data_IF_115069252623
#
_entry.id   IF_115069252623
#
_cell.length_a   1.000
_cell.length_b   1.000
_cell.length_c   1.000
_cell.angle_alpha   90.00
_cell.angle_beta   90.00
_cell.angle_gamma   90.00
#
_symmetry.space_group_name_H-M   'P 1'
#
loop_
_entity.id
_entity.type
_entity.pdbx_description
1 polymer ?
#
# COMPACT_ATOMS: atom_id res chain seq x y z
N UNK A 1 -2.17 8.31 -2.78
CA UNK A 1 -2.01 7.61 -4.37
C UNK A 1 -3.03 7.29 -4.79
N UNK A 2 -3.58 6.40 -4.49
CA UNK A 2 -5.13 5.85 -5.17
C UNK A 2 -6.09 7.06 -5.58
N UNK A 3 -6.22 7.93 -4.38
CA UNK A 3 -6.98 9.12 -3.71
C UNK A 3 -7.06 9.90 -4.93
N UNK A 4 -5.46 10.53 -4.82
CA UNK A 4 -4.68 11.57 -5.67
C UNK A 4 -5.04 11.01 -7.31
N UNK A 5 -5.18 9.73 -7.70
CA UNK A 5 -5.35 9.89 -8.93
C UNK A 5 -6.49 9.48 -9.47
N UNK A 6 -7.77 9.17 -8.45
CA UNK A 6 -8.86 9.47 -8.84
C UNK A 6 -9.55 10.77 -9.04
N UNK A 7 -8.56 11.64 -8.19
CA UNK A 7 -8.90 13.43 -8.29
C UNK A 7 -8.03 14.35 -9.27
N UNK A 8 -7.23 13.85 -9.52
CA UNK A 8 -6.68 14.43 -10.88
C UNK A 8 -6.58 13.79 -12.11
N UNK A 9 -6.65 12.56 -12.42
CA UNK A 9 -6.72 11.92 -13.80
C UNK A 9 -8.07 11.72 -13.84
N UNK A 10 -8.57 11.27 -13.27
CA UNK A 10 -10.18 10.01 -13.50
C UNK A 10 -11.75 10.99 -13.11
N UNK A 11 -12.00 12.07 -12.53
CA UNK A 11 -12.23 12.91 -12.02
C UNK A 11 -12.51 13.83 -12.89
N UNK A 12 -11.24 14.61 -13.08
CA UNK A 12 -11.44 15.50 -14.69
C UNK A 12 -11.45 14.74 -15.73
N UNK A 13 -11.32 13.83 -16.40
CA UNK A 13 -11.70 12.75 -17.24
C UNK A 13 -13.57 12.50 -17.54
N UNK A 14 -13.69 12.87 -16.61
CA UNK A 14 -15.57 12.45 -16.93
C UNK A 14 -15.83 10.95 -16.63
N UNK A 15 -14.68 10.28 -16.06
CA UNK A 15 -15.13 8.96 -16.24
C UNK A 15 -16.25 8.60 -14.57
N UNK A 16 -17.30 7.96 -14.95
CA UNK A 16 -18.46 7.38 -14.26
C UNK A 16 -18.44 6.04 -13.66
N UNK A 17 -17.36 5.32 -14.22
CA UNK A 17 -17.27 4.14 -14.29
C UNK A 17 -15.79 3.06 -14.03
N UNK A 18 -15.31 2.85 -12.63
CA UNK A 18 -13.79 2.53 -12.76
C UNK A 18 -14.23 0.39 -12.22
N UNK A 19 -13.01 0.51 -13.49
CA UNK A 19 -12.23 -1.02 -12.81
C UNK A 19 -11.12 -1.25 -12.37
N UNK A 20 -11.08 -1.62 -11.19
CA UNK A 20 -9.66 -1.98 -10.46
C UNK A 20 -9.47 -3.26 -10.69
N UNK A 21 -8.02 -3.22 -11.35
CA UNK A 21 -7.36 -5.13 -11.24
C UNK A 21 -6.23 -5.11 -10.14
N UNK A 22 -6.34 -5.62 -8.89
CA UNK A 22 -5.21 -6.32 -8.19
C UNK A 22 -5.10 -7.32 -7.82
N UNK A 23 -3.49 -7.50 -7.21
CA UNK A 23 -3.15 -9.00 -7.34
C UNK A 23 -3.98 -9.48 -5.28
N UNK A 24 -4.18 -10.47 -6.13
CA UNK A 24 -4.24 -11.14 -4.42
C UNK A 24 -3.62 -11.36 -3.34
N UNK A 25 -3.27 -10.12 -2.96
CA UNK A 25 -2.61 -10.25 -1.37
C UNK A 25 -2.89 -9.81 -0.42
N UNK A 26 -3.49 -10.61 0.24
CA UNK A 26 -4.35 -10.91 1.34
C UNK A 26 -4.16 -9.35 2.78
N UNK A 27 -2.64 -9.15 2.63
CA UNK A 27 -1.61 -8.47 3.54
C UNK A 27 -1.82 -6.90 3.16
N UNK A 28 -2.15 -6.69 1.76
CA UNK A 28 -1.82 -5.50 1.24
C UNK A 28 -3.03 -5.05 0.51
N UNK A 29 -3.67 -5.64 -0.21
CA UNK A 29 -5.06 -4.90 -1.42
C UNK A 29 -6.39 -5.51 -0.83
N UNK A 30 -6.20 -7.12 -0.12
CA UNK A 30 -7.17 -7.16 -0.02
C UNK A 30 -8.05 -6.78 1.35
N UNK A 31 -7.85 -5.56 1.57
CA UNK A 31 -8.37 -4.90 3.04
C UNK A 31 -9.61 -4.56 2.82
N UNK A 32 -10.27 -4.93 3.95
CA UNK A 32 -11.36 -3.95 3.96
C UNK A 32 -11.25 -2.30 4.11
N UNK A 33 -10.22 -1.64 4.76
CA UNK A 33 -9.79 -0.48 4.33
C UNK A 33 -10.23 0.48 2.77
N UNK A 34 -9.68 -0.43 1.52
CA UNK A 34 -9.40 -0.07 0.55
C UNK A 34 -10.91 -0.43 -0.29
N UNK A 35 -11.99 -1.63 0.54
CA UNK A 35 -13.04 -1.71 -0.15
C UNK A 35 -13.96 -0.83 0.58
N UNK A 36 -13.96 -0.03 1.67
CA UNK A 36 -14.55 0.53 2.41
C UNK A 36 -14.56 2.17 1.51
N UNK A 37 -13.44 2.44 1.47
CA UNK A 37 -12.73 3.93 0.61
C UNK A 37 -13.39 3.73 -0.72
N UNK A 38 -13.56 2.25 -1.41
CA UNK A 38 -14.32 2.38 -2.61
C UNK A 38 -16.08 2.43 -2.73
N UNK A 39 -16.28 2.09 -2.03
CA UNK A 39 -17.53 2.25 -1.66
C UNK A 39 -17.87 3.41 -1.10
N UNK A 40 -17.32 4.52 -0.19
CA UNK A 40 -17.11 6.13 -0.16
C UNK A 40 -17.17 6.65 -1.29
N UNK A 41 -16.57 6.18 -2.20
CA UNK A 41 -16.30 7.02 -3.66
C UNK A 41 -17.56 6.57 -4.34
N UNK A 42 -18.12 5.61 -4.61
CA UNK A 42 -19.99 5.68 -4.89
C UNK A 42 -20.41 6.40 -4.30
N UNK A 43 -20.79 6.08 -2.91
CA UNK A 43 -21.96 6.81 -2.08
C UNK A 43 -21.64 8.27 -1.83
N UNK A 44 -20.77 8.78 -2.32
CA UNK A 44 -20.72 10.37 -2.28
C UNK A 44 -20.88 11.18 -3.76
N UNK A 45 -21.50 9.71 -4.76
CA UNK A 45 -21.24 9.95 -5.98
C UNK A 45 -20.34 10.49 -7.55
N UNK A 46 -18.98 10.43 -6.27
CA UNK A 46 -17.90 10.29 -7.45
C UNK A 46 -17.62 9.50 -8.60
N UNK A 47 -18.28 8.13 -8.59
CA UNK A 47 -18.59 7.02 -9.66
C UNK A 47 -19.87 6.78 -9.21
N UNK A 48 -20.60 6.51 -10.33
CA UNK A 48 -21.88 5.32 -10.57
C UNK A 48 -21.05 3.98 -10.35
N UNK A 49 -20.24 3.15 -11.00
CA UNK A 49 -20.13 1.83 -9.89
C UNK A 49 -18.53 1.97 -10.30
N UNK A 50 -18.04 1.02 -9.42
CA UNK A 50 -17.17 0.55 -8.86
C UNK A 50 -16.76 -1.09 -8.99
N UNK A 51 -15.57 -1.94 -10.02
CA UNK A 51 -15.47 -2.88 -10.09
C UNK A 51 -14.61 -3.46 -9.28
N UNK A 52 -14.21 -3.87 -8.28
CA UNK A 52 -12.54 -4.20 -7.65
C UNK A 52 -12.34 -5.43 -7.45
N UNK A 53 -11.52 -6.14 -8.58
CA UNK A 53 -11.51 -7.48 -9.06
C UNK A 53 -9.90 -8.08 -9.03
N UNK A 54 -9.65 -9.00 -8.21
CA UNK A 54 -8.19 -9.67 -8.23
C UNK A 54 -8.22 -10.77 -9.05
N UNK A 55 -6.67 -10.97 -9.37
CA UNK A 55 -6.05 -12.00 -10.12
C UNK A 55 -6.44 -13.00 -9.39
N UNK A 56 -6.12 -14.30 -9.80
CA UNK A 56 -6.24 -15.78 -9.67
C UNK A 56 -4.69 -15.63 -8.48
N UNK A 57 -4.78 -16.40 -7.73
CA UNK A 57 -3.67 -16.93 -6.51
C UNK A 57 -2.66 -17.40 -7.41
N UNK A 58 -1.49 -17.19 -7.67
CA UNK A 58 -0.10 -17.53 -8.18
C UNK A 58 0.15 -16.66 -9.79
N UNK A 59 -1.16 -15.95 -9.87
CA UNK A 59 -1.10 -15.14 -11.40
C UNK A 59 0.39 -14.24 -11.27
N UNK A 60 1.27 -14.30 -11.84
CA UNK A 60 2.63 -13.82 -11.90
C UNK A 60 2.38 -12.66 -13.04
N UNK A 61 1.25 -12.45 -13.90
CA UNK A 61 1.15 -11.50 -14.79
C UNK A 61 0.76 -10.07 -14.70
N UNK A 62 0.84 -9.15 -13.74
CA UNK A 62 0.35 -7.93 -13.25
C UNK A 62 1.14 -6.94 -14.28
N UNK A 63 0.56 -6.14 -14.81
CA UNK A 63 1.06 -5.11 -15.74
C UNK A 63 1.86 -4.11 -14.69
N UNK A 64 1.37 -3.75 -13.85
CA UNK A 64 1.95 -3.15 -12.51
C UNK A 64 3.52 -3.51 -12.19
N UNK A 65 3.53 -4.91 -12.13
CA UNK A 65 5.42 -5.63 -12.14
C UNK A 65 5.92 -5.06 -13.41
N UNK A 66 5.51 -5.39 -14.25
CA UNK A 66 6.33 -5.08 -15.77
C UNK A 66 6.72 -3.60 -15.78
N UNK A 67 5.83 -2.74 -15.33
CA UNK A 67 6.23 -1.39 -15.27
C UNK A 67 7.27 -1.39 -14.55
N UNK A 68 7.60 -1.61 -13.26
CA UNK A 68 8.30 -1.64 -12.30
C UNK A 68 9.66 -2.17 -12.73
N UNK A 69 9.30 -3.32 -13.43
CA UNK A 69 10.58 -4.06 -13.87
C UNK A 69 11.43 -3.27 -15.12
N UNK A 70 10.72 -2.50 -15.24
CA UNK A 70 11.05 -1.58 -16.74
C UNK A 70 11.74 -0.40 -15.91
N UNK A 71 11.32 -0.03 -15.25
CA UNK A 71 11.80 1.16 -14.10
C UNK A 71 12.82 0.88 -13.33
N UNK A 72 13.05 -0.55 -12.95
CA UNK A 72 14.11 -0.73 -11.92
C UNK A 72 15.52 -1.21 -13.43
N UNK A 73 15.03 -1.89 -14.46
CA UNK A 73 16.46 -2.02 -15.25
C UNK A 73 16.89 -1.10 -15.92
N UNK A 74 16.14 0.07 -16.52
CA UNK A 74 16.50 1.56 -16.51
C UNK A 74 17.63 2.04 -15.65
N UNK A 75 16.62 1.81 -14.39
CA UNK A 75 17.91 3.05 -12.84
C UNK A 75 18.65 2.06 -12.50
N UNK A 76 18.60 0.86 -12.85
CA UNK A 76 19.69 0.24 -12.30
C UNK A 76 21.76 0.36 -13.38
N UNK A 77 21.07 1.19 -14.01
CA UNK A 77 22.14 1.04 -14.90
C UNK A 77 22.91 2.91 -14.99
N UNK A 78 22.24 3.50 -14.29
CA UNK A 78 22.68 4.96 -14.09
C UNK A 78 23.10 5.37 -12.52
N UNK A 79 24.14 6.44 -12.57
CA UNK A 79 24.94 6.65 -11.52
C UNK A 79 23.71 7.70 -10.83
N UNK A 80 23.00 7.58 -9.89
CA UNK A 80 22.25 8.95 -9.38
C UNK A 80 22.16 8.75 -7.92
N UNK A 81 23.02 10.42 -8.14
CA UNK A 81 23.29 10.85 -6.75
C UNK A 81 22.52 11.84 -6.06
N UNK A 82 21.43 11.99 -6.47
CA UNK A 82 20.15 13.28 -5.97
C UNK A 82 18.73 12.29 -6.10
N UNK A 83 17.92 13.13 -5.91
CA UNK A 83 16.48 12.44 -5.58
C UNK A 83 15.73 13.03 -6.74
N UNK A 84 16.18 14.41 -7.26
CA UNK A 84 16.12 14.92 -8.95
C UNK A 84 16.58 13.86 -10.05
N UNK A 85 17.29 13.64 -10.06
CA UNK A 85 18.50 12.83 -11.30
C UNK A 85 17.55 10.95 -11.23
N UNK A 86 17.00 10.79 -9.82
CA UNK A 86 16.17 9.38 -9.59
C UNK A 86 14.52 9.78 -10.48
N UNK A 87 14.25 10.91 -9.59
CA UNK A 87 13.01 11.47 -10.20
C UNK A 87 12.68 11.51 -11.62
N UNK A 88 13.65 11.91 -12.34
CA UNK A 88 14.18 11.82 -13.96
C UNK A 88 14.43 10.94 -14.69
N UNK A 89 15.53 9.59 -14.01
CA UNK A 89 15.69 8.91 -14.56
C UNK A 89 14.49 8.10 -14.60
N UNK A 90 13.17 7.60 -13.40
CA UNK A 90 11.81 6.96 -13.87
C UNK A 90 10.97 7.35 -14.78
N UNK A 91 10.73 8.95 -14.84
CA UNK A 91 10.43 9.59 -15.82
C UNK A 91 10.56 8.73 -17.32
N UNK A 92 12.28 9.18 -17.57
CA UNK A 92 12.49 8.76 -18.95
C UNK A 92 12.13 6.64 -18.68
N UNK A 93 12.59 6.43 -18.39
CA UNK A 93 12.64 4.73 -18.10
C UNK A 93 11.22 4.12 -19.67
N UNK A 94 10.35 4.60 -19.50
CA UNK A 94 9.54 4.38 -20.46
C UNK A 94 8.26 5.87 -21.10
N UNK A 95 8.00 5.93 -22.23
CA UNK A 95 7.19 6.93 -22.94
C UNK A 95 6.00 6.98 -22.22
N UNK A 96 5.61 5.57 -21.50
CA UNK A 96 4.07 5.41 -20.87
C UNK A 96 4.14 6.10 -19.88
N UNK A 97 5.18 5.95 -18.46
CA UNK A 97 5.12 6.36 -17.27
C UNK A 97 4.62 8.32 -17.01
N UNK A 98 4.03 8.53 -16.40
CA UNK A 98 3.22 9.24 -15.41
C UNK A 98 4.16 9.27 -14.23
N UNK A 99 4.94 10.19 -14.19
CA UNK A 99 5.89 10.13 -12.99
C UNK A 99 5.62 11.35 -12.03
N UNK A 100 4.61 11.39 -11.31
CA UNK A 100 4.59 12.38 -9.93
C UNK A 100 5.07 12.19 -8.64
N UNK A 101 6.20 13.18 -8.53
CA UNK A 101 6.99 13.54 -7.55
C UNK A 101 6.23 14.03 -6.40
N UNK A 102 6.21 13.46 -4.99
CA UNK A 102 5.96 13.00 -4.21
C UNK A 102 6.72 14.21 -2.81
N UNK A 103 6.87 15.68 -2.77
CA UNK A 103 7.75 16.11 -1.89
C UNK A 103 7.31 15.82 -0.61
N UNK A 104 8.46 15.84 0.38
CA UNK A 104 8.21 15.85 1.95
C UNK A 104 7.37 17.43 2.17
N UNK A 105 6.26 17.56 2.53
CA UNK A 105 5.94 18.63 3.20
C UNK A 105 3.92 18.75 2.03
N UNK A 106 3.87 18.01 0.93
CA UNK A 106 2.69 18.20 0.36
C UNK A 106 1.38 17.63 0.82
N UNK A 107 1.60 17.36 1.83
CA UNK A 107 0.29 16.81 2.43
C UNK A 107 -0.92 15.61 1.83
N UNK A 108 0.09 14.46 1.21
CA UNK A 108 -0.80 14.02 0.19
C UNK A 108 -1.35 12.81 0.89
N UNK A 109 -0.49 12.77 1.80
CA UNK A 109 -1.09 11.55 2.64
C UNK A 109 -2.24 11.86 3.43
N UNK A 110 -3.24 10.93 3.81
CA UNK A 110 -4.48 11.32 4.49
C UNK A 110 -5.17 10.18 5.46
N UNK A 111 -5.42 10.30 6.89
CA UNK A 111 -6.31 9.20 7.24
C UNK A 111 -7.48 9.04 7.00
N UNK A 112 -7.62 7.66 6.35
CA UNK A 112 -9.13 7.57 5.96
C UNK A 112 -9.30 6.64 6.91
N UNK A 113 -9.19 5.68 7.57
CA UNK A 113 -9.20 4.75 8.60
C UNK A 113 -10.00 4.85 9.56
N UNK A 114 -10.14 6.39 10.64
CA UNK A 114 -10.85 6.31 11.20
C UNK A 114 -12.34 6.77 10.71
N UNK A 115 -12.89 8.04 9.69
CA UNK A 115 -14.30 8.10 9.05
C UNK A 115 -14.50 6.95 8.50
N UNK A 116 -13.79 5.93 7.50
CA UNK A 116 -14.81 4.93 7.18
C UNK A 116 -14.77 4.00 7.98
N UNK A 117 -13.98 3.65 9.12
CA UNK A 117 -14.45 3.18 10.32
C UNK A 117 -15.81 2.90 11.23
N UNK A 118 -15.51 4.58 11.36
CA UNK A 118 -17.64 5.15 11.84
C UNK A 118 -18.88 4.77 10.81
N UNK A 119 -18.11 5.18 9.40
CA UNK A 119 -19.63 4.84 8.24
C UNK A 119 -19.88 3.47 8.29
N UNK A 120 -18.98 2.77 8.23
CA UNK A 120 -18.88 1.48 7.63
C UNK A 120 -18.60 -0.15 8.42
N UNK A 121 -19.58 -0.70 8.30
CA UNK A 121 -19.15 -2.01 8.84
C UNK A 121 -18.00 -3.01 8.29
N UNK A 122 -17.25 -3.44 8.80
CA UNK A 122 -16.72 -4.54 8.05
C UNK A 122 -17.37 -5.66 7.36
N UNK A 123 -16.64 -5.55 6.08
CA UNK A 123 -17.37 -6.56 5.27
C UNK A 123 -16.85 -8.14 5.66
N UNK A 124 -17.47 -8.84 6.09
CA UNK A 124 -17.20 -10.33 6.42
C UNK A 124 -16.94 -11.13 5.14
N UNK A 125 -16.02 -11.91 5.33
CA UNK A 125 -15.32 -13.23 4.45
C UNK A 125 -14.49 -12.33 3.35
N UNK A 126 -13.86 -10.83 2.70
CA UNK A 126 -13.25 -11.03 2.49
C UNK A 126 -12.28 -11.47 1.25
N UNK A 127 -11.70 -12.06 1.95
CA UNK A 127 -10.58 -13.54 1.64
C UNK A 127 -11.51 -14.14 0.62
N UNK A 128 -12.57 -14.70 0.97
CA UNK A 128 -13.39 -15.63 -0.10
C UNK A 128 -13.93 -15.06 -1.11
N UNK A 129 -13.42 -13.83 -1.52
CA UNK A 129 -14.50 -13.18 -3.12
C UNK A 129 -13.40 -12.72 -3.56
N UNK A 130 -13.61 -12.78 -4.70
CA UNK A 130 -12.63 -12.23 -5.63
C UNK A 130 -12.93 -10.90 -6.65
N UNK A 131 -14.39 -11.18 -6.62
CA UNK A 131 -15.03 -9.71 -7.15
C UNK A 131 -15.80 -9.02 -5.92
N UNK A 132 -15.83 -7.72 -6.18
CA UNK A 132 -16.32 -6.68 -5.53
C UNK A 132 -17.32 -5.63 -6.40
N UNK A 133 -18.24 -5.68 -6.30
CA UNK A 133 -19.09 -4.35 -6.78
C UNK A 133 -19.82 -3.89 -6.41
N UNK A 134 -19.73 -2.16 -6.48
CA UNK A 134 -20.53 -0.86 -6.05
C UNK A 134 -21.52 -0.80 -6.90
N UNK A 135 -22.69 -0.16 -6.14
CA UNK A 135 -23.58 0.53 -7.38
C UNK A 135 -24.14 1.88 -6.93
N UNK A 136 -24.58 2.97 -7.66
CA UNK A 136 -24.76 3.85 -7.23
C UNK A 136 -26.50 3.58 -6.85
N UNK A 137 -27.25 2.84 -7.50
CA UNK A 137 -28.53 2.53 -7.38
C UNK A 137 -28.61 1.57 -5.94
N UNK A 138 -27.53 1.20 -5.33
CA UNK A 138 -27.63 0.57 -4.36
C UNK A 138 -26.33 1.14 -3.41
N UNK A 139 -26.81 2.47 -2.75
CA UNK A 139 -25.45 3.01 -1.36
C UNK A 139 -24.90 2.01 -0.92
N UNK A 140 -23.38 2.29 -0.79
CA UNK A 140 -23.52 1.36 0.66
C UNK A 140 -23.54 -0.25 0.82
N UNK A 141 -24.26 -1.18 -0.39
CA UNK A 141 -24.20 -2.30 -0.57
C UNK A 141 -22.68 -2.39 -1.58
N UNK A 142 -22.22 -3.40 -1.05
CA UNK A 142 -21.23 -4.35 -1.54
C UNK A 142 -21.60 -5.59 -2.13
N UNK A 143 -21.68 -5.94 -3.59
CA UNK A 143 -22.10 -7.38 -4.62
C UNK A 143 -20.26 -8.08 -4.66
N UNK A 144 -20.52 -9.14 -3.90
CA UNK A 144 -19.46 -9.94 -3.87
C UNK A 144 -19.65 -11.35 -4.25
N UNK A 145 -18.54 -11.57 -5.24
CA UNK A 145 -18.28 -12.81 -5.88
C UNK A 145 -17.25 -14.03 -5.60
N UNK A 146 -17.10 -15.18 -5.06
CA UNK A 146 -16.10 -15.78 -4.85
C UNK A 146 -15.43 -15.97 -6.39
N UNK A 147 -16.17 -16.30 -7.24
CA UNK A 147 -15.32 -16.02 -8.85
C UNK A 147 -16.30 -15.51 -10.25
N UNK A 148 -16.15 -15.24 -10.82
CA UNK A 148 -16.81 -14.75 -12.46
C UNK A 148 -18.10 -15.26 -12.37
N UNK A 149 -18.05 -16.97 -12.13
CA UNK A 149 -18.92 -17.59 -12.34
C UNK A 149 -20.13 -18.00 -11.14
N UNK A 150 -19.41 -17.50 -9.94
CA UNK A 150 -20.29 -17.55 -8.56
C UNK A 150 -21.42 -16.51 -8.63
N UNK A 151 -22.17 -17.21 -8.23
CA UNK A 151 -23.39 -16.36 -6.90
C UNK A 151 -23.19 -15.09 -6.85
N UNK A 152 -24.27 -14.16 -7.15
CA UNK A 152 -23.98 -12.54 -5.70
C UNK A 152 -24.35 -12.62 -4.56
N UNK A 153 -23.30 -12.34 -3.85
CA UNK A 153 -23.83 -12.48 -2.23
C UNK A 153 -23.61 -10.75 -2.07
N UNK A 154 -24.56 -10.27 -1.49
CA UNK A 154 -24.68 -8.92 -0.73
C UNK A 154 -24.86 -8.61 0.34
N UNK A 155 -23.69 -7.61 0.52
CA UNK A 155 -23.58 -7.19 1.90
C UNK A 155 -23.73 -5.33 2.14
N UNK A 156 -24.97 -5.09 3.02
CA UNK A 156 -25.12 -3.78 3.40
C UNK A 156 -23.68 -3.37 4.56
N UNK A 157 -22.74 -2.63 4.35
CA UNK A 157 -21.84 -1.79 4.82
C UNK A 157 -22.56 -0.58 5.60
N UNK A 158 -23.41 -0.43 5.85
CA UNK A 158 -23.64 0.83 6.32
C UNK A 158 -24.38 1.16 7.82
N UNK A 159 -23.41 1.86 8.42
CA UNK A 159 -24.24 1.84 9.98
C UNK A 159 -25.15 2.73 9.94
N UNK A 160 -25.73 2.52 11.23
CA UNK A 160 -26.61 3.35 11.88
C UNK A 160 -26.27 4.31 12.31
N UNK A 161 -26.22 5.50 12.24
CA UNK A 161 -25.79 6.92 13.30
C UNK A 161 -27.03 7.62 13.53
N UNK A 162 -27.41 7.54 14.84
CA UNK A 162 -28.41 8.67 15.26
C UNK A 162 -29.99 7.50 14.70
N UNK A 163 -29.98 6.14 14.46
CA UNK A 163 -30.99 5.56 14.02
C UNK A 163 -31.91 5.32 12.80
N UNK A 164 -30.79 6.09 11.85
CA UNK A 164 -30.52 6.05 10.66
C UNK A 164 -29.79 5.64 9.71
N UNK A 165 -30.20 5.49 8.64
CA UNK A 165 -28.47 4.99 7.74
C UNK A 165 -27.85 5.90 7.36
N UNK A 166 -26.33 5.60 7.13
CA UNK A 166 -25.37 6.72 6.96
C UNK A 166 -25.80 7.20 4.98
N UNK A 167 -26.52 7.93 5.27
CA UNK A 167 -26.77 8.92 3.91
C UNK A 167 -25.81 8.91 3.02
N UNK A 168 -25.50 9.56 1.60
CA UNK A 168 -24.68 10.08 0.66
C UNK A 168 -24.03 11.60 1.32
N UNK A 169 -24.79 12.53 1.58
CA UNK A 169 -24.66 13.68 1.62
C UNK A 169 -24.00 13.76 3.39
N UNK A 170 -23.98 12.84 4.50
CA UNK A 170 -23.62 12.71 5.31
C UNK A 170 -22.11 12.21 4.97
N UNK A 171 -21.70 11.46 4.16
CA UNK A 171 -20.05 11.06 4.07
C UNK A 171 -19.75 11.63 2.99
N UNK A 172 -20.36 12.57 2.34
CA UNK A 172 -19.82 13.70 1.99
C UNK A 172 -19.23 14.77 2.52
N UNK A 173 -20.39 15.51 3.75
CA UNK A 173 -19.87 16.09 4.94
C UNK A 173 -18.54 15.67 5.19
N UNK A 174 -18.83 13.96 6.14
CA UNK A 174 -18.18 14.22 7.03
C UNK A 174 -16.32 13.70 6.32
N UNK A 175 -16.10 13.48 4.99
CA UNK A 175 -15.18 13.43 4.07
C UNK A 175 -14.19 14.73 3.72
N UNK A 176 -15.48 15.84 3.56
CA UNK A 176 -15.25 17.54 3.51
C UNK A 176 -14.70 17.95 4.34
N UNK A 177 -14.98 17.55 6.09
CA UNK A 177 -14.79 18.48 6.92
C UNK A 177 -13.43 17.52 7.79
N UNK A 178 -13.67 16.35 8.21
CA UNK A 178 -12.69 15.43 8.86
C UNK A 178 -11.76 15.16 8.10
N UNK A 179 -11.08 15.06 6.65
CA UNK A 179 -10.38 13.99 6.15
C UNK A 179 -8.64 15.17 6.55
N UNK A 180 -8.26 14.34 7.21
CA UNK A 180 -6.99 15.01 8.07
C UNK A 180 -5.77 14.43 7.28
N UNK A 181 -4.67 15.33 6.58
CA UNK A 181 -3.75 14.95 6.55
C UNK A 181 -2.86 14.01 7.45
N UNK A 182 -2.08 13.19 7.14
CA UNK A 182 -1.15 12.24 8.20
C UNK A 182 0.00 13.41 8.39
N UNK A 183 0.52 13.20 9.38
CA UNK A 183 1.61 14.05 10.01
C UNK A 183 2.84 13.31 8.92
N UNK A 184 3.81 14.22 9.08
CA UNK A 184 5.01 13.77 7.91
C UNK A 184 5.82 12.64 8.54
N UNK A 185 6.13 11.51 8.35
CA UNK A 185 6.69 10.35 9.12
C UNK A 185 8.12 11.13 9.62
N UNK A 186 8.85 10.65 10.57
CA UNK A 186 9.87 11.01 11.10
C UNK A 186 11.02 10.89 9.99
N UNK A 187 12.52 11.67 10.17
CA UNK A 187 13.23 11.39 9.14
C UNK A 187 13.81 10.16 10.05
N UNK A 188 14.47 9.26 9.34
CA UNK A 188 14.54 7.53 10.18
C UNK A 188 16.47 7.74 9.68
N UNK A 189 16.54 7.95 11.41
CA UNK A 189 17.67 8.69 11.92
C UNK A 189 19.26 7.69 11.64
N UNK A 190 18.78 6.27 11.74
CA UNK A 190 19.87 5.34 11.12
C UNK A 190 20.32 5.43 9.38
N UNK A 191 19.07 5.91 8.24
CA UNK A 191 19.08 6.08 7.63
C UNK A 191 20.36 7.25 7.33
N UNK A 192 19.76 8.45 7.94
CA UNK A 192 20.50 9.61 7.83
C UNK A 192 21.90 9.20 7.75
N UNK A 193 22.42 8.74 8.97
CA UNK A 193 23.59 8.65 9.57
C UNK A 193 24.41 7.75 8.88
N UNK A 194 23.79 6.70 7.84
CA UNK A 194 23.93 5.68 6.84
C UNK A 194 24.66 6.62 5.91
N UNK A 195 23.45 7.58 5.67
CA UNK A 195 23.84 8.50 4.09
C UNK A 195 25.08 9.22 4.28
N UNK A 196 25.30 9.68 5.21
CA UNK A 196 26.41 10.22 5.81
C UNK A 196 27.83 9.89 6.09
N UNK A 197 27.43 8.84 6.98
CA UNK A 197 28.79 8.14 7.14
C UNK A 197 29.15 6.77 6.50
N UNK A 198 28.31 6.02 5.26
CA UNK A 198 28.79 5.05 4.65
C UNK A 198 28.73 5.43 3.56
N UNK A 199 27.24 6.29 2.76
CA UNK A 199 27.35 6.48 1.45
C UNK A 199 28.24 7.51 0.71
N UNK A 200 28.43 8.47 1.45
CA UNK A 200 28.71 9.83 1.29
C UNK A 200 29.87 9.78 0.71
N UNK A 201 31.21 8.92 1.29
CA UNK A 201 32.46 8.62 0.64
C UNK A 201 32.36 8.22 -0.59
N UNK A 202 31.47 7.60 -1.04
CA UNK A 202 31.54 6.76 -2.22
C UNK A 202 30.76 7.81 -3.70
N UNK A 203 30.28 9.18 -2.78
CA UNK A 203 29.64 9.53 -3.80
C UNK A 203 30.43 11.04 -4.44
N UNK A 204 30.00 11.26 -5.71
CA UNK A 204 31.23 12.09 -6.17
C UNK A 204 31.21 13.67 -5.34
N UNK A 205 32.31 14.30 -5.80
CA UNK A 205 32.27 15.63 -4.55
C UNK A 205 31.22 16.54 -5.22
N UNK A 206 30.76 16.94 -6.38
CA UNK A 206 29.63 17.36 -7.08
C UNK A 206 28.76 17.52 -6.18
N UNK A 207 28.04 16.09 -5.67
CA UNK A 207 26.62 15.77 -5.42
C UNK A 207 27.18 15.84 -3.51
N UNK A 208 28.35 15.70 -3.07
CA UNK A 208 28.35 15.50 -1.67
C UNK A 208 27.59 17.03 -0.95
N UNK A 209 27.09 17.52 -1.24
CA UNK A 209 26.33 18.60 -0.56
C UNK A 209 25.28 18.40 -0.66
N UNK A 210 24.86 17.89 -1.49
CA UNK A 210 23.10 17.60 -1.55
C UNK A 210 22.58 17.33 0.02
N UNK A 211 21.47 17.74 0.04
CA UNK A 211 20.33 17.54 1.51
C UNK A 211 20.21 16.39 1.37
N UNK A 212 21.06 14.92 1.14
CA UNK A 212 20.04 13.74 1.59
C UNK A 212 21.99 12.92 2.00
N UNK A 213 22.82 13.72 2.23
CA UNK A 213 24.16 13.35 2.84
C UNK A 213 24.35 14.33 4.01
N UNK A 214 23.72 15.63 4.28
CA UNK A 214 24.19 16.40 5.54
C UNK A 214 24.24 15.63 6.14
N UNK A 215 24.97 16.11 7.43
CA UNK A 215 25.61 15.98 8.55
C UNK A 215 24.01 15.79 9.37
N UNK A 216 24.19 14.74 10.22
CA UNK A 216 22.82 14.12 11.41
C UNK A 216 23.51 15.31 12.53
N UNK A 217 22.33 15.69 13.03
CA UNK A 217 22.16 16.26 14.12
C UNK A 217 22.78 15.44 15.34
N UNK A 218 23.40 15.98 16.53
CA UNK A 218 23.57 15.18 17.96
C UNK A 218 22.43 14.36 18.51
N UNK A 219 21.09 15.30 18.18
CA UNK A 219 19.93 14.04 18.31
C UNK A 219 19.98 12.91 17.88
N UNK A 220 20.13 12.65 16.33
CA UNK A 220 19.58 12.24 15.47
C UNK A 220 21.03 10.51 15.29
N UNK A 221 22.51 11.36 15.65
CA UNK A 221 22.82 10.65 16.01
C UNK A 221 23.08 9.26 17.38
N UNK A 222 22.81 10.21 18.40
CA UNK A 222 22.41 9.49 19.44
C UNK A 222 21.52 8.69 19.02
N UNK A 223 20.04 8.73 18.88
CA UNK A 223 18.96 8.06 18.43
C UNK A 223 19.56 6.99 17.27
N UNK A 224 19.77 6.77 16.10
CA UNK A 224 20.69 5.84 15.62
C UNK A 224 21.89 4.90 16.22
N UNK A 225 22.22 5.91 16.93
CA UNK A 225 23.11 4.70 17.82
C UNK A 225 22.30 3.30 19.39
N UNK A 226 21.27 4.50 19.40
CA UNK A 226 20.48 3.76 20.55
C UNK A 226 19.32 2.92 19.53
N UNK A 227 18.99 2.77 18.38
CA UNK A 227 18.05 2.28 17.53
C UNK A 227 18.98 1.35 17.32
N UNK A 228 20.07 1.23 16.85
CA UNK A 228 21.43 -0.59 16.02
C UNK A 228 21.84 -0.69 16.88
N UNK A 229 21.51 -0.45 18.26
CA UNK A 229 21.75 -1.20 19.28
C UNK A 229 20.84 -1.90 20.09
N UNK A 230 19.47 -1.61 20.14
CA UNK A 230 18.06 -2.40 20.40
C UNK A 230 17.89 -3.40 19.40
N UNK A 231 18.25 -2.87 18.34
CA UNK A 231 18.13 -3.85 16.89
C UNK A 231 19.00 -5.08 16.85
N UNK A 232 20.28 -4.75 17.49
CA UNK A 232 21.50 -6.29 17.63
C UNK A 232 20.87 -7.13 18.88
N UNK A 233 20.63 -6.55 19.85
CA UNK A 233 20.05 -7.42 21.05
C UNK A 233 18.41 -8.00 20.97
N UNK A 234 17.37 -7.41 19.93
CA UNK A 234 16.62 -8.24 19.56
C UNK A 234 16.95 -9.31 18.45
N UNK A 235 18.22 -9.14 17.26
CA UNK A 235 18.79 -9.89 16.69
C UNK A 235 19.18 -11.08 17.94
N UNK A 236 19.91 -10.50 18.51
CA UNK A 236 20.58 -11.53 19.61
C UNK A 236 19.78 -12.74 20.40
N UNK A 237 18.71 -11.91 20.80
CA UNK A 237 17.23 -12.66 21.60
C UNK A 237 16.53 -13.41 20.39
N UNK A 238 15.95 -12.91 19.36
CA UNK A 238 15.51 -13.91 18.57
C UNK A 238 16.29 -15.62 18.00
N UNK A 239 17.61 -15.23 18.03
CA UNK A 239 18.38 -16.49 17.69
C UNK A 239 18.74 -16.88 18.92
N UNK A 240 18.65 -16.49 19.95
CA UNK A 240 18.74 -17.49 21.31
C UNK A 240 17.27 -18.14 21.46
N UNK A 241 16.51 -17.57 21.22
CA UNK A 241 14.57 -18.32 21.51
C UNK A 241 14.62 -19.26 20.15
N UNK A 242 15.47 -19.00 18.76
CA UNK A 242 15.22 -19.76 17.81
C UNK A 242 16.38 -21.11 18.04
N UNK A 243 17.33 -21.13 18.56
CA UNK A 243 18.19 -22.14 19.28
C UNK A 243 17.68 -22.65 20.49
N UNK A 244 16.97 -22.23 21.32
CA UNK A 244 16.33 -23.17 22.36
C UNK A 244 15.05 -23.65 22.00
N UNK A 245 14.36 -23.26 21.16
CA UNK A 245 13.15 -23.94 20.33
C UNK A 245 13.63 -25.17 19.44
N UNK A 246 14.98 -25.29 18.99
CA UNK A 246 15.54 -25.97 18.49
C UNK A 246 16.11 -27.29 18.87
N UNK A 247 16.42 -26.65 20.51
CA UNK A 247 17.10 -27.62 21.32
C UNK A 247 16.14 -28.32 22.23
N UNK A 248 15.05 -27.84 21.99
CA UNK A 248 13.57 -28.18 22.89
C UNK A 248 13.02 -29.24 21.82
N UNK A 249 12.52 -29.34 20.53
CA UNK A 249 12.37 -30.42 19.29
C UNK A 249 13.63 -31.26 19.49
N UNK A 250 14.67 -31.21 19.90
CA UNK A 250 15.70 -32.68 19.17
C UNK A 250 15.74 -33.37 20.81
N UNK A 251 14.82 -32.97 21.62
CA UNK A 251 14.64 -33.66 23.25
C UNK A 251 13.64 -34.77 22.72
N UNK A 252 12.31 -34.07 22.71
CA UNK A 252 11.02 -35.00 22.43
C UNK A 252 11.25 -35.88 21.29
N UNK A 253 11.78 -37.00 20.92
CA UNK A 253 11.75 -38.03 20.19
C UNK A 253 10.81 -38.86 20.62
N UNK A 254 9.46 -38.24 20.49
CA UNK A 254 7.64 -39.50 20.60
C UNK A 254 7.02 -39.02 19.23
N UNK A 255 6.68 -39.71 18.67
CA UNK A 255 6.12 -39.85 17.13
C UNK A 255 4.92 -39.17 17.68
N UNK A 256 4.43 -37.82 17.77
CA UNK A 256 2.96 -37.04 17.67
C UNK A 256 2.98 -37.13 16.01
N UNK A 257 1.91 -37.33 15.60
CA UNK A 257 1.13 -37.24 13.83
C UNK A 257 1.75 -35.61 13.38
N UNK A 258 2.39 -35.96 12.42
CA UNK A 258 2.63 -34.76 11.55
C UNK A 258 1.01 -33.65 10.81
N UNK A 259 0.83 -33.11 11.56
CA UNK A 259 -0.30 -32.44 10.78
C UNK A 259 0.64 -31.51 9.54
N UNK A 260 0.78 -31.68 8.44
CA UNK A 260 1.04 -30.65 7.47
C UNK A 260 0.29 -29.19 7.32
N UNK A 261 1.29 -28.08 7.77
CA UNK A 261 1.16 -27.07 7.60
C UNK A 261 2.41 -26.71 6.94
N UNK A 262 1.36 -26.29 5.61
CA UNK A 262 2.06 -25.65 4.22
C UNK A 262 2.35 -24.07 5.05
N UNK A 263 3.72 -23.92 5.72
CA UNK A 263 4.27 -23.02 5.99
C UNK A 263 5.21 -22.52 5.08
N UNK A 264 5.00 -21.64 3.85
CA UNK A 264 6.48 -20.84 2.64
C UNK A 264 6.76 -19.78 3.21
N UNK A 265 8.35 -20.12 3.78
CA UNK A 265 8.74 -19.03 3.67
C UNK A 265 8.83 -17.93 2.67
N UNK A 266 8.34 -16.99 3.79
CA UNK A 266 8.50 -15.39 2.72
C UNK A 266 9.76 -15.10 3.32
N UNK A 267 10.34 -14.52 1.83
CA UNK A 267 11.81 -14.31 1.87
C UNK A 267 11.48 -12.84 1.87
N UNK A 268 11.55 -12.14 2.90
CA UNK A 268 11.38 -10.70 3.08
C UNK A 268 13.08 -9.98 2.69
N UNK A 269 13.09 -9.37 1.56
CA UNK A 269 13.35 -8.75 1.19
C UNK A 269 13.13 -6.84 1.58
N UNK A 270 13.63 -6.51 2.92
CA UNK A 270 13.98 -5.12 3.25
C UNK A 270 13.38 -4.00 2.41
N UNK A 271 13.47 -4.26 0.98
CA UNK A 271 13.49 -3.09 -0.31
C UNK A 271 12.02 -2.71 -0.40
N UNK A 272 11.09 -3.85 -0.24
CA UNK A 272 10.08 -3.52 -1.56
C UNK A 272 8.42 -3.18 -0.09
N UNK A 273 9.07 -2.65 1.02
CA UNK A 273 8.20 -1.84 2.04
C UNK A 273 7.46 -0.25 2.34
N UNK A 274 7.14 0.03 0.39
CA UNK A 274 6.55 1.34 -0.02
C UNK A 274 6.19 1.04 -1.58
N UNK A 275 5.10 1.22 -1.78
CA UNK A 275 4.56 0.59 -3.31
C UNK A 275 4.16 -0.19 -3.84
N UNK A 276 2.88 -0.44 -3.37
CA UNK A 276 2.05 -1.27 -4.12
C UNK A 276 1.15 -0.22 -4.78
N UNK A 277 1.33 0.31 -6.16
CA UNK A 277 0.43 0.35 -6.87
C UNK A 277 -0.89 -0.26 -8.16
N UNK A 278 -1.82 0.68 -7.21
CA UNK A 278 -3.12 0.10 -7.92
C UNK A 278 -3.19 0.67 -9.69
N UNK A 279 -2.45 0.31 -10.68
CA UNK A 279 -2.89 0.72 -11.88
C UNK A 279 -4.39 0.37 -12.69
N UNK A 280 -5.13 1.32 -12.26
CA UNK A 280 -6.55 0.46 -12.76
C UNK A 280 -6.39 0.82 -14.45
N UNK A 281 -6.98 -0.50 -14.49
CA UNK A 281 -6.67 -1.21 -16.02
C UNK A 281 -8.10 -0.04 -16.76
N UNK A 282 -7.61 1.13 -17.09
CA UNK A 282 -9.01 1.27 -17.92
C UNK A 282 -8.98 1.01 -19.19
N UNK A 283 -9.89 -0.36 -19.34
CA UNK A 283 -10.51 -0.59 -20.99
C UNK A 283 -11.17 0.18 -21.70
N UNK A 284 -10.51 1.41 -22.41
CA UNK A 284 -10.65 2.19 -23.38
C UNK A 284 -11.70 1.43 -24.37
N UNK A 285 -12.43 0.56 -24.53
CA UNK A 285 -13.46 0.46 -25.21
C UNK A 285 -14.38 -0.12 -24.46
N UNK A 286 -15.14 0.77 -25.30
CA UNK A 286 -16.84 0.78 -24.91
C UNK A 286 -17.45 2.33 -26.13
N UNK A 287 -17.10 2.79 -27.18
CA UNK A 287 -17.87 3.54 -27.91
C UNK A 287 -19.49 2.32 -28.43
#
# INVERSE_FOLDING_TARGET
MFHHFIRTVLVPAGKKRLVVYADNCSGQNKKNLLIKFLVTQVHMGVFERIDFKFFVKGYTKNSCDRGFGHIRKYVSRQDLWTMGRIVDAVKDSATSNATVHISRGDDFFYSYKPLVSELYKTLVGVQQFQIFSMDASKPGVVQCKKGPDSDTEEQDLRRKIDGVLTEGTKVERIFTQFLEALPLPPINPEKVYTMNQTVRKYVPEEFRSDVMYAAPSKKQGEDAKTAKQARREHREAMAAAAKENRDRRGRDTTPAKKQKTSGRLAFCSDLGKAFCYLSPIVNQNDT
#
